data_IF_356257255664
#
_entry.id   IF_356257255664
#
_cell.length_a   1.000
_cell.length_b   1.000
_cell.length_c   1.000
_cell.angle_alpha   90.00
_cell.angle_beta   90.00
_cell.angle_gamma   90.00
#
_symmetry.space_group_name_H-M   'P 1'
#
loop_
_entity.id
_entity.type
_entity.pdbx_description
1 polymer ?
#
# COMPACT_ATOMS: atom_id res chain seq x y z
N UNK A 1 12.73 29.94 56.46
CA UNK A 1 11.49 28.91 55.24
C UNK A 1 11.13 29.68 54.64
N UNK A 2 11.77 29.38 53.45
CA UNK A 2 11.51 29.35 52.31
C UNK A 2 10.67 28.54 51.75
N UNK A 3 9.17 28.87 50.87
CA UNK A 3 8.77 29.13 50.17
C UNK A 3 9.05 27.39 49.05
N UNK A 4 8.01 25.98 49.70
CA UNK A 4 7.40 25.22 48.87
C UNK A 4 6.66 25.44 48.18
N UNK A 5 6.20 26.14 47.39
CA UNK A 5 5.57 26.26 46.48
C UNK A 5 5.63 24.76 45.15
N UNK A 6 5.33 24.17 45.46
CA UNK A 6 5.18 22.66 44.33
C UNK A 6 4.47 23.39 43.22
N UNK A 7 5.22 23.78 42.31
CA UNK A 7 4.86 24.06 41.05
C UNK A 7 4.05 22.92 40.26
N UNK A 8 2.45 23.24 40.24
CA UNK A 8 1.81 22.37 39.29
C UNK A 8 2.39 21.95 37.56
N UNK A 9 3.46 21.90 37.41
CA UNK A 9 3.73 21.74 36.08
C UNK A 9 4.51 20.42 36.36
N UNK A 10 4.17 19.81 37.15
CA UNK A 10 5.19 18.45 36.97
C UNK A 10 4.02 17.65 36.07
N UNK A 11 4.65 17.88 35.16
CA UNK A 11 3.93 16.74 33.83
C UNK A 11 4.11 15.19 34.09
N UNK A 12 2.97 14.50 34.24
CA UNK A 12 3.29 12.85 34.36
C UNK A 12 4.39 12.25 32.92
N UNK A 13 5.14 11.82 33.73
CA UNK A 13 5.94 11.09 32.82
C UNK A 13 5.82 9.84 31.62
N UNK A 14 5.11 10.38 30.36
CA UNK A 14 4.97 9.21 29.99
C UNK A 14 6.52 8.26 28.92
N UNK A 15 6.84 6.90 29.12
CA UNK A 15 7.50 5.74 28.53
C UNK A 15 6.93 5.35 26.99
N UNK A 16 7.70 4.87 26.65
CA UNK A 16 7.56 5.24 25.24
C UNK A 16 5.74 3.91 24.98
N UNK A 17 5.48 2.91 25.95
CA UNK A 17 4.31 2.56 25.93
C UNK A 17 2.74 3.46 25.98
N UNK A 18 3.29 4.45 26.83
CA UNK A 18 2.22 5.63 27.13
C UNK A 18 2.14 6.25 25.50
N UNK A 19 2.96 6.85 25.00
CA UNK A 19 3.01 7.26 23.70
C UNK A 19 2.47 6.13 22.71
N UNK A 20 2.66 5.00 22.40
CA UNK A 20 1.96 4.08 21.94
C UNK A 20 0.62 4.19 21.89
N UNK A 21 -0.15 4.00 23.51
CA UNK A 21 -1.27 4.06 23.81
C UNK A 21 -2.15 5.49 23.43
N UNK A 22 -1.83 6.52 23.84
CA UNK A 22 -1.61 7.78 23.32
C UNK A 22 -2.03 7.77 21.08
N UNK A 23 -0.89 7.29 20.70
CA UNK A 23 -1.11 7.20 19.52
C UNK A 23 -2.34 6.40 18.73
N UNK A 24 -2.54 5.45 19.59
CA UNK A 24 -4.10 4.97 18.94
C UNK A 24 -5.24 5.36 19.67
N UNK A 25 -5.41 6.23 20.44
CA UNK A 25 -6.56 6.89 21.08
C UNK A 25 -6.70 7.68 20.01
N UNK A 26 -5.90 8.29 19.66
CA UNK A 26 -5.36 9.35 18.44
C UNK A 26 -5.69 9.12 17.05
N UNK A 27 -5.50 7.73 16.72
CA UNK A 27 -5.79 7.28 15.98
C UNK A 27 -7.07 6.96 15.42
N UNK A 28 -8.08 6.61 16.17
CA UNK A 28 -9.51 6.00 16.48
C UNK A 28 -10.18 7.29 16.65
N UNK A 29 -10.08 8.38 17.16
CA UNK A 29 -10.53 9.70 17.38
C UNK A 29 -9.73 10.49 16.01
N UNK A 30 -9.11 10.10 14.63
CA UNK A 30 -8.66 10.75 13.71
C UNK A 30 -8.24 12.00 13.68
N UNK A 31 -7.27 12.29 15.17
CA UNK A 31 -6.60 13.24 15.49
C UNK A 31 -5.31 13.20 15.09
N UNK A 32 -5.13 13.47 13.83
CA UNK A 32 -3.91 13.57 13.21
C UNK A 32 -2.62 14.53 13.56
N UNK A 33 -3.16 15.93 13.40
CA UNK A 33 -2.37 17.05 13.84
C UNK A 33 -1.98 16.82 15.39
N UNK A 34 -2.29 16.03 15.96
CA UNK A 34 -2.60 16.26 17.98
C UNK A 34 -0.98 15.02 17.88
N UNK A 35 -1.80 13.86 16.90
CA UNK A 35 -0.53 13.13 17.17
C UNK A 35 0.89 13.77 16.08
N UNK A 36 0.70 13.81 15.19
CA UNK A 36 2.09 14.48 14.80
C UNK A 36 2.99 15.94 15.73
N UNK A 37 2.23 16.18 16.36
CA UNK A 37 2.98 16.69 17.53
C UNK A 37 3.98 16.29 18.17
N UNK A 38 3.55 14.89 18.78
CA UNK A 38 4.52 14.16 19.27
C UNK A 38 6.01 13.47 18.72
N UNK A 39 5.87 13.67 17.16
CA UNK A 39 6.65 12.89 16.17
C UNK A 39 8.13 13.86 16.47
N UNK A 40 8.33 14.99 16.50
CA UNK A 40 9.99 15.71 16.63
C UNK A 40 10.72 15.21 18.23
N UNK A 41 9.96 14.51 19.31
CA UNK A 41 10.48 14.34 20.22
C UNK A 41 10.99 12.86 20.28
N UNK A 42 10.46 11.62 19.19
CA UNK A 42 10.37 10.39 18.91
C UNK A 42 11.46 10.28 18.04
N UNK A 43 11.58 11.72 16.91
CA UNK A 43 12.89 11.38 15.94
C UNK A 43 14.08 11.59 17.60
N UNK A 44 14.20 12.15 18.34
CA UNK A 44 15.19 12.39 19.26
C UNK A 44 15.48 11.20 20.02
N UNK A 45 14.74 10.21 19.77
CA UNK A 45 14.74 8.89 20.66
C UNK A 45 16.33 8.13 20.38
N UNK A 46 17.02 7.80 21.23
CA UNK A 46 17.92 6.89 20.96
C UNK A 46 17.47 5.38 20.82
N UNK A 47 18.41 5.38 19.60
CA UNK A 47 18.49 4.37 18.30
C UNK A 47 17.80 2.83 19.29
N UNK A 48 18.43 2.28 20.40
CA UNK A 48 17.88 1.19 20.89
C UNK A 48 16.57 1.45 21.58
N UNK A 49 15.89 2.16 21.68
CA UNK A 49 14.31 2.13 21.62
C UNK A 49 13.63 2.96 20.84
N UNK A 50 13.39 2.88 19.70
CA UNK A 50 13.40 3.56 18.66
C UNK A 50 12.03 2.02 18.10
N UNK A 51 12.84 0.76 18.31
CA UNK A 51 11.90 -0.42 18.52
C UNK A 51 10.41 -0.14 19.15
N UNK A 52 10.45 0.26 20.02
CA UNK A 52 9.14 0.58 21.10
C UNK A 52 7.98 1.70 20.00
N UNK A 53 8.69 2.41 19.42
CA UNK A 53 8.21 3.80 19.09
C UNK A 53 7.48 2.99 17.13
N UNK A 54 7.81 2.28 17.30
CA UNK A 54 7.19 1.21 15.65
C UNK A 54 5.50 1.37 15.69
N UNK A 55 4.91 1.53 16.09
CA UNK A 55 3.09 1.52 16.37
C UNK A 55 2.71 3.16 16.67
N UNK A 56 4.02 3.80 17.01
CA UNK A 56 3.32 5.42 16.82
C UNK A 56 3.34 5.79 15.43
N UNK A 57 4.50 5.10 14.73
CA UNK A 57 4.70 5.45 13.52
C UNK A 57 3.77 4.89 12.65
N UNK A 58 3.09 3.86 12.87
CA UNK A 58 1.87 2.98 12.37
C UNK A 58 0.64 3.60 12.17
N UNK A 59 0.46 4.34 13.79
CA UNK A 59 -1.04 4.68 13.84
C UNK A 59 -0.78 6.35 12.88
N UNK A 60 0.65 6.90 13.21
CA UNK A 60 0.20 8.11 12.51
C UNK A 60 0.19 8.06 10.98
N UNK A 61 1.01 7.16 10.12
CA UNK A 61 0.47 6.62 8.96
C UNK A 61 -0.49 6.35 8.57
N UNK A 62 -1.14 5.47 9.05
CA UNK A 62 -2.59 5.23 9.30
C UNK A 62 -3.80 6.38 9.08
N UNK A 63 -3.32 7.16 9.89
CA UNK A 63 -4.10 8.33 9.72
C UNK A 63 -3.59 9.51 8.59
N UNK A 64 -2.77 9.03 8.05
CA UNK A 64 -1.98 9.95 6.63
C UNK A 64 -2.81 9.50 5.69
N UNK A 65 -2.91 7.82 5.68
CA UNK A 65 -3.12 7.10 4.76
C UNK A 65 -5.48 7.36 4.30
N UNK A 66 -5.45 7.44 5.83
CA UNK A 66 -7.13 7.57 6.11
C UNK A 66 -7.60 9.34 5.64
N UNK A 67 -6.59 10.13 5.54
CA UNK A 67 -7.19 11.71 5.19
C UNK A 67 -6.95 12.18 4.06
N UNK A 68 -6.18 10.35 3.51
CA UNK A 68 -5.49 11.20 1.75
C UNK A 68 -4.28 11.97 1.78
N UNK A 69 -3.95 12.41 2.95
CA UNK A 69 -2.47 12.87 2.66
C UNK A 69 -1.07 12.04 2.31
N UNK A 70 -1.15 12.08 0.74
CA UNK A 70 -0.31 11.12 0.35
C UNK A 70 0.95 11.67 0.39
N UNK A 71 1.06 13.52 0.33
CA UNK A 71 2.88 13.79 0.49
C UNK A 71 3.28 13.91 1.87
N UNK A 72 2.70 14.19 2.80
CA UNK A 72 2.78 14.17 4.39
C UNK A 72 2.42 12.50 4.50
N UNK A 73 2.32 11.63 4.34
CA UNK A 73 2.67 9.71 3.98
C UNK A 73 3.76 9.66 3.61
N UNK A 74 4.60 10.44 2.24
CA UNK A 74 5.81 10.01 1.92
C UNK A 74 6.49 10.83 2.58
N UNK A 75 6.70 12.29 2.89
CA UNK A 75 7.61 12.60 4.20
C UNK A 75 7.86 11.58 4.94
N UNK A 76 6.62 11.50 5.68
CA UNK A 76 7.06 10.65 7.07
C UNK A 76 7.81 9.26 7.07
N UNK A 77 7.31 8.85 5.76
CA UNK A 77 8.46 7.32 5.20
C UNK A 77 9.74 7.49 5.14
N UNK A 78 10.19 8.60 4.55
CA UNK A 78 11.24 9.44 4.14
C UNK A 78 12.28 9.51 5.49
N UNK A 79 11.42 10.30 6.01
CA UNK A 79 11.37 10.89 7.95
C UNK A 79 12.50 9.49 8.41
N UNK A 80 11.23 8.52 8.63
CA UNK A 80 11.48 7.44 9.55
C UNK A 80 13.04 6.32 8.94
N UNK A 81 13.00 6.22 7.19
CA UNK A 81 13.92 5.74 7.05
C UNK A 81 15.70 6.14 6.95
N UNK A 82 15.30 7.79 7.22
CA UNK A 82 16.50 8.64 7.23
C UNK A 82 17.02 8.76 8.78
N UNK A 83 16.32 7.66 9.76
CA UNK A 83 16.68 8.66 11.59
C UNK A 83 17.91 7.61 11.87
N UNK A 84 18.93 7.21 10.65
CA UNK A 84 19.90 7.41 10.98
C UNK A 84 21.67 8.29 11.28
N UNK A 85 20.77 9.42 10.50
CA UNK A 85 21.71 10.75 10.29
C UNK A 85 21.78 12.03 10.86
N UNK A 86 20.80 11.88 12.41
CA UNK A 86 20.32 12.64 12.61
C UNK A 86 21.07 12.35 13.96
N UNK A 87 21.45 11.42 14.33
CA UNK A 87 21.80 10.50 15.96
C UNK A 87 22.97 10.57 15.73
N UNK A 88 23.63 10.14 14.93
CA UNK A 88 25.66 10.66 15.29
C UNK A 88 25.66 11.91 15.52
N UNK A 89 25.27 12.62 14.58
CA UNK A 89 25.89 14.06 14.80
C UNK A 89 25.88 14.28 16.47
N UNK A 90 24.80 14.19 16.92
CA UNK A 90 24.02 14.75 18.36
C UNK A 90 24.84 14.29 19.40
N UNK A 91 25.53 13.34 19.02
CA UNK A 91 26.59 12.85 20.84
C UNK A 91 27.60 14.24 21.15
N UNK A 92 27.85 14.72 20.48
CA UNK A 92 28.79 16.23 20.84
C UNK A 92 28.51 17.14 21.28
N UNK A 93 26.74 17.54 21.31
CA UNK A 93 25.87 18.30 21.80
C UNK A 93 25.15 18.32 23.31
N UNK A 94 25.82 18.60 24.40
CA UNK A 94 25.00 18.88 25.63
C UNK A 94 23.88 20.05 25.39
N UNK A 95 22.41 18.95 24.16
CA UNK A 95 21.51 20.15 24.35
C UNK A 95 20.44 18.92 25.25
N UNK A 96 20.14 19.81 26.30
CA UNK A 96 19.17 19.37 27.95
C UNK A 96 18.19 18.79 25.82
N UNK A 97 17.74 17.66 26.80
CA UNK A 97 16.46 16.84 25.71
C UNK A 97 15.15 17.92 26.18
N UNK A 98 14.52 18.40 24.74
CA UNK A 98 13.84 19.25 24.79
C UNK A 98 12.94 18.65 25.24
N UNK A 99 12.04 19.15 26.44
CA UNK A 99 10.62 18.53 27.18
C UNK A 99 9.89 18.65 26.31
N UNK A 100 8.90 17.78 25.57
CA UNK A 100 7.37 17.48 25.12
C UNK A 100 7.11 17.97 26.38
N UNK A 101 5.52 18.77 25.95
CA UNK A 101 4.66 18.48 26.93
C UNK A 101 3.10 18.76 26.30
N UNK A 102 2.98 17.29 26.36
CA UNK A 102 1.79 17.19 25.11
C UNK A 102 0.30 17.39 25.91
N UNK A 103 -0.06 18.31 25.60
CA UNK A 103 -1.50 18.83 26.22
C UNK A 103 -2.06 16.92 25.71
N UNK A 104 -2.73 17.17 27.51
CA UNK A 104 -3.93 15.76 27.43
C UNK A 104 -5.12 16.42 28.22
N UNK A 105 -5.97 16.05 27.60
CA UNK A 105 -7.51 16.59 27.63
C UNK A 105 -7.81 17.36 26.79
N UNK A 106 -9.16 18.05 27.08
CA UNK A 106 -10.19 18.55 26.04
C UNK A 106 -9.54 20.20 25.86
N UNK A 107 -9.10 20.36 24.24
CA UNK A 107 -8.54 21.73 23.67
C UNK A 107 -9.06 23.15 24.32
N UNK A 108 -10.67 22.97 25.12
CA UNK A 108 -11.53 23.99 25.76
C UNK A 108 -10.84 24.71 26.90
N UNK A 109 -9.57 23.42 27.57
CA UNK A 109 -9.19 23.41 29.35
C UNK A 109 -8.14 25.26 28.85
N UNK A 110 -8.24 26.28 29.00
CA UNK A 110 -7.33 27.06 29.29
C UNK A 110 -5.81 26.93 29.91
N UNK A 111 -5.66 25.67 31.22
CA UNK A 111 -4.94 25.03 31.81
C UNK A 111 -5.08 23.03 31.76
N UNK A 112 -5.04 23.22 30.37
CA UNK A 112 -4.80 21.31 30.42
C UNK A 112 -3.38 20.39 31.09
N UNK A 113 -3.86 19.64 31.27
CA UNK A 113 -2.74 18.62 31.90
C UNK A 113 -1.75 18.45 30.63
N UNK A 114 -0.42 18.49 30.78
CA UNK A 114 0.35 17.76 30.09
C UNK A 114 1.30 16.73 30.74
N UNK A 115 1.51 15.65 29.52
CA UNK A 115 2.45 14.86 29.73
C UNK A 115 3.54 15.37 29.19
N UNK A 116 4.78 14.82 30.24
CA UNK A 116 6.72 14.62 29.92
C UNK A 116 6.36 13.46 29.06
N UNK A 117 6.84 13.69 27.74
CA UNK A 117 7.77 12.35 27.58
C UNK A 117 9.27 12.34 27.74
N UNK A 118 9.21 10.77 28.55
CA UNK A 118 10.73 10.25 29.04
C UNK A 118 10.91 9.30 28.79
N UNK A 119 11.42 8.93 27.91
CA UNK A 119 12.05 7.55 26.75
C UNK A 119 12.78 6.39 28.01
N UNK A 120 13.54 7.35 28.93
CA UNK A 120 14.54 6.81 30.07
C UNK A 120 13.61 5.98 31.05
N UNK A 121 12.52 6.26 30.93
CA UNK A 121 11.78 5.94 32.41
C UNK A 121 11.28 4.16 31.86
N UNK A 122 11.11 3.86 30.48
CA UNK A 122 11.34 2.67 29.92
C UNK A 122 12.35 1.37 30.22
N UNK A 123 12.28 0.35 31.33
CA UNK A 123 13.10 -0.54 31.15
C UNK A 123 13.42 -1.16 29.78
N UNK A 124 14.53 -1.46 30.04
CA UNK A 124 14.88 -1.93 28.73
C UNK A 124 14.74 -2.93 27.78
N UNK A 125 13.89 -4.20 28.90
CA UNK A 125 13.01 -5.39 28.59
C UNK A 125 11.96 -5.38 28.65
N UNK A 126 11.30 -3.92 28.44
CA UNK A 126 9.81 -4.37 28.52
C UNK A 126 9.22 -4.84 26.68
N UNK A 127 8.61 -5.54 27.13
CA UNK A 127 7.99 -6.01 25.89
C UNK A 127 6.40 -5.57 25.91
N UNK A 128 6.04 -4.97 24.91
CA UNK A 128 4.56 -4.60 24.96
C UNK A 128 3.89 -5.21 23.50
N UNK A 129 3.10 -6.55 23.73
CA UNK A 129 2.43 -7.34 22.98
C UNK A 129 1.14 -6.39 23.14
N UNK A 130 0.51 -5.98 22.13
CA UNK A 130 -0.74 -5.23 21.99
C UNK A 130 -0.85 -5.63 20.35
N UNK A 131 -1.93 -6.20 19.95
CA UNK A 131 -2.27 -6.63 18.31
C UNK A 131 -2.68 -5.13 17.43
N UNK A 132 -1.87 -4.19 17.21
CA UNK A 132 -2.43 -3.38 16.27
C UNK A 132 -2.33 -3.84 14.99
N UNK A 133 -3.78 -3.61 14.47
CA UNK A 133 -4.39 -4.34 13.43
C UNK A 133 -4.17 -3.56 11.89
N UNK A 134 -3.02 -3.20 12.53
CA UNK A 134 -2.22 -2.60 10.79
C UNK A 134 -0.33 -2.79 11.13
N UNK A 135 0.00 -3.32 10.27
CA UNK A 135 1.42 -3.94 10.35
C UNK A 135 1.65 -3.21 9.27
N UNK A 136 2.08 -1.70 8.99
CA UNK A 136 2.39 -0.54 8.25
C UNK A 136 4.02 -0.60 8.11
N UNK A 137 4.42 -0.24 9.26
CA UNK A 137 5.94 -0.08 9.65
C UNK A 137 6.50 -1.09 10.48
N UNK A 138 7.64 -1.49 9.66
CA UNK A 138 8.25 -2.93 10.14
C UNK A 138 9.57 -2.51 11.03
N UNK A 139 10.15 -3.12 11.57
CA UNK A 139 11.33 -2.91 12.56
C UNK A 139 12.23 -3.87 12.06
N UNK A 140 13.59 -3.63 11.61
CA UNK A 140 14.47 -4.79 10.67
C UNK A 140 15.64 -4.50 10.70
N UNK A 141 16.69 -4.91 11.29
CA UNK A 141 18.11 -4.47 11.37
C UNK A 141 18.37 -3.00 12.11
N UNK A 142 17.52 -2.35 13.28
CA UNK A 142 17.90 -1.65 13.72
C UNK A 142 17.40 -0.68 13.08
N UNK A 143 16.49 -0.21 11.73
CA UNK A 143 15.85 0.75 10.83
C UNK A 143 14.29 0.17 11.12
N UNK A 144 12.99 1.44 10.52
CA UNK A 144 12.14 1.07 9.70
C UNK A 144 11.83 0.67 8.67
N UNK A 145 11.23 -0.30 8.16
CA UNK A 145 11.32 -0.91 6.80
C UNK A 145 10.15 -0.46 6.50
N UNK A 146 9.49 0.08 5.34
CA UNK A 146 8.02 -0.10 5.15
C UNK A 146 7.72 -1.93 4.86
N UNK A 147 5.98 -2.03 5.26
CA UNK A 147 5.45 -3.48 5.04
C UNK A 147 5.08 -3.04 3.17
N UNK A 148 5.20 -4.37 2.62
CA UNK A 148 4.37 -4.38 1.15
C UNK A 148 2.70 -3.84 1.33
N UNK A 149 2.24 -4.07 2.90
CA UNK A 149 0.66 -3.11 2.70
C UNK A 149 1.07 -1.44 3.07
N UNK A 150 2.14 -1.16 3.45
CA UNK A 150 1.96 0.78 3.46
C UNK A 150 2.78 0.96 2.08
N UNK A 151 3.61 -0.03 1.33
CA UNK A 151 3.88 0.44 0.09
C UNK A 151 3.20 0.38 -1.14
N UNK A 152 2.21 -0.28 -0.93
CA UNK A 152 0.78 -0.85 -1.93
C UNK A 152 0.16 0.54 -2.13
N UNK A 153 0.06 0.90 -0.70
CA UNK A 153 -1.03 2.39 -0.34
C UNK A 153 -0.70 3.48 -1.18
N UNK A 154 0.87 3.16 -0.63
CA UNK A 154 1.56 4.48 -1.65
C UNK A 154 1.64 4.61 -3.07
N UNK A 155 1.53 3.40 -3.95
CA UNK A 155 1.69 2.96 -4.70
C UNK A 155 0.30 3.31 -5.81
N UNK A 156 -1.08 2.78 -5.28
CA UNK A 156 -2.53 3.11 -5.13
C UNK A 156 -3.00 4.45 -5.03
N UNK A 157 -2.19 5.39 -4.54
CA UNK A 157 -2.69 7.02 -4.44
C UNK A 157 -2.01 7.27 -5.15
N UNK A 158 -0.60 7.53 -5.69
CA UNK A 158 0.21 8.02 -6.74
C UNK A 158 -0.25 7.61 -7.93
N UNK A 159 -0.60 6.51 -8.16
CA UNK A 159 -1.64 5.91 -9.42
C UNK A 159 -2.71 6.64 -9.51
N UNK A 160 -3.47 6.82 -8.63
CA UNK A 160 -5.01 7.36 -8.75
C UNK A 160 -4.76 8.49 -8.97
N UNK A 161 -3.83 9.75 -8.30
CA UNK A 161 -3.63 10.55 -8.92
C UNK A 161 -3.15 10.97 -10.05
N UNK A 162 -2.55 10.29 -10.73
CA UNK A 162 -1.62 10.37 -11.92
C UNK A 162 -0.30 11.47 -12.03
N UNK A 163 0.12 10.93 -10.73
CA UNK A 163 1.52 11.36 -9.99
C UNK A 163 2.50 10.70 -9.92
N UNK A 164 2.81 9.81 -11.25
CA UNK A 164 3.40 8.52 -11.11
C UNK A 164 5.39 9.49 -10.78
N UNK A 165 5.64 10.80 -11.57
CA UNK A 165 6.94 11.27 -11.06
C UNK A 165 7.21 11.56 -9.98
N UNK A 166 6.35 11.52 -9.09
CA UNK A 166 6.43 11.76 -7.67
C UNK A 166 6.45 10.71 -7.12
N UNK A 167 6.39 9.55 -7.47
CA UNK A 167 5.69 7.85 -6.77
C UNK A 167 7.32 7.56 -7.46
N UNK A 168 7.78 7.66 -8.48
CA UNK A 168 9.05 7.32 -9.11
C UNK A 168 10.31 8.16 -8.16
N UNK A 169 10.29 9.63 -7.96
CA UNK A 169 10.97 9.52 -6.97
C UNK A 169 11.19 9.26 -5.62
N UNK A 170 10.02 8.75 -4.98
CA UNK A 170 9.76 8.45 -3.60
C UNK A 170 10.85 6.86 -3.54
N UNK A 171 10.38 6.14 -4.56
CA UNK A 171 10.85 4.93 -4.60
C UNK A 171 12.57 5.05 -5.29
N UNK A 172 13.05 5.77 -5.66
CA UNK A 172 14.42 6.31 -5.92
C UNK A 172 15.22 6.47 -4.46
N UNK A 173 14.36 7.48 -3.30
CA UNK A 173 14.98 8.51 -2.57
C UNK A 173 14.75 6.89 -1.50
N UNK A 174 13.72 6.14 -1.30
CA UNK A 174 13.59 4.95 -0.73
C UNK A 174 14.72 3.68 -0.66
N UNK A 175 15.00 3.73 -1.91
CA UNK A 175 16.23 2.68 -2.02
C UNK A 175 17.32 2.96 -1.61
N UNK A 176 17.68 4.29 -2.04
CA UNK A 176 18.75 5.03 -1.86
C UNK A 176 18.93 4.84 0.06
N UNK A 177 17.92 4.95 1.05
CA UNK A 177 18.05 5.17 2.41
C UNK A 177 18.08 3.50 2.70
N UNK A 178 17.22 2.88 2.32
CA UNK A 178 17.29 1.20 2.70
C UNK A 178 18.53 0.36 2.10
N UNK A 179 19.45 1.21 1.14
CA UNK A 179 20.86 0.94 1.11
C UNK A 179 20.23 -1.04 0.22
N UNK A 180 21.15 -1.58 -0.20
CA UNK A 180 21.74 -2.46 -1.38
C UNK A 180 21.01 -3.86 -0.85
N UNK A 181 20.98 -4.02 0.28
CA UNK A 181 20.24 -5.48 0.90
C UNK A 181 19.00 -5.62 1.37
N UNK A 182 18.23 -4.14 1.24
CA UNK A 182 16.77 -4.43 1.91
C UNK A 182 16.22 -3.38 0.74
N UNK A 183 16.90 -2.58 -0.17
CA UNK A 183 15.90 -1.87 -1.65
C UNK A 183 16.74 -2.74 -2.47
N UNK A 184 17.56 -3.74 -2.75
CA UNK A 184 17.80 -4.37 -3.84
C UNK A 184 16.75 -4.57 -4.85
N UNK A 185 15.66 -4.79 -4.74
CA UNK A 185 14.38 -5.36 -5.67
C UNK A 185 13.20 -4.34 -6.04
N UNK A 186 13.39 -2.95 -5.01
CA UNK A 186 11.92 -2.28 -4.42
C UNK A 186 11.27 -2.14 -5.75
N UNK A 187 12.07 -1.33 -6.84
CA UNK A 187 11.35 -0.96 -7.86
C UNK A 187 10.98 -1.89 -8.87
N UNK A 188 11.95 -2.31 -8.95
CA UNK A 188 11.42 -3.66 -9.64
C UNK A 188 10.31 -4.43 -9.89
N UNK A 189 10.11 -4.85 -8.31
CA UNK A 189 8.91 -5.31 -7.75
C UNK A 189 7.93 -4.42 -7.31
N UNK A 190 7.89 -3.22 -7.42
CA UNK A 190 6.60 -2.05 -7.80
C UNK A 190 6.23 -2.37 -9.31
N UNK A 191 7.35 -2.30 -10.27
CA UNK A 191 6.88 -2.06 -11.34
C UNK A 191 6.40 -3.66 -12.07
N UNK A 192 7.11 -4.78 -11.33
CA UNK A 192 6.22 -6.13 -11.77
C UNK A 192 5.25 -6.38 -11.26
N UNK A 193 4.75 -6.21 -10.00
CA UNK A 193 3.17 -5.58 -9.62
C UNK A 193 2.42 -4.49 -10.69
N UNK A 194 2.83 -3.45 -10.67
CA UNK A 194 2.22 -2.49 -11.67
C UNK A 194 1.65 -3.61 -13.41
N UNK A 195 2.72 -4.19 -13.94
CA UNK A 195 2.47 -5.31 -14.63
C UNK A 195 1.46 -6.71 -14.63
N UNK A 196 1.62 -7.05 -13.33
CA UNK A 196 0.52 -7.41 -12.70
C UNK A 196 -0.85 -7.81 -12.69
N UNK A 197 -1.25 -5.84 -12.37
CA UNK A 197 -1.94 -5.69 -12.55
C UNK A 197 -2.91 -4.90 -14.10
N UNK A 198 -2.33 -4.60 -14.69
CA UNK A 198 -2.15 -4.21 -16.29
C UNK A 198 -2.15 -2.66 -16.30
N UNK A 199 -1.22 -2.33 -14.79
CA UNK A 199 -1.05 -1.14 -15.50
C UNK A 199 0.15 -0.53 -16.20
N UNK A 200 0.19 -1.01 -17.33
CA UNK A 200 1.04 -0.93 -18.23
C UNK A 200 2.21 0.32 -18.31
N UNK A 201 0.89 1.73 -18.82
CA UNK A 201 1.33 2.92 -18.15
C UNK A 201 1.83 3.39 -17.23
N UNK A 202 1.52 2.95 -15.93
CA UNK A 202 2.31 3.36 -14.80
C UNK A 202 3.99 2.46 -14.51
N UNK A 203 3.69 1.00 -14.93
CA UNK A 203 4.82 0.14 -15.25
C UNK A 203 5.70 1.47 -16.15
N UNK A 204 5.46 1.44 -17.45
CA UNK A 204 6.48 2.36 -18.17
C UNK A 204 6.83 3.44 -17.81
N UNK A 205 6.20 4.84 -17.24
CA UNK A 205 6.47 5.65 -16.99
C UNK A 205 7.48 5.68 -15.96
N UNK A 206 7.18 4.70 -14.84
CA UNK A 206 8.25 4.56 -13.40
C UNK A 206 9.59 3.92 -14.39
N UNK A 207 9.84 3.07 -15.22
CA UNK A 207 10.90 2.23 -16.06
C UNK A 207 11.39 3.98 -16.20
N UNK A 208 11.21 4.21 -17.35
CA UNK A 208 11.61 5.82 -17.97
C UNK A 208 11.80 6.52 -17.28
N UNK A 209 11.36 6.97 -15.85
CA UNK A 209 11.78 8.00 -14.98
C UNK A 209 13.31 7.59 -14.56
N UNK A 210 13.04 5.31 -14.05
CA UNK A 210 14.35 5.59 -13.45
C UNK A 210 15.68 5.63 -14.42
N UNK A 211 15.37 5.16 -16.10
CA UNK A 211 16.26 5.20 -16.83
C UNK A 211 17.15 6.65 -16.80
N UNK A 212 15.87 7.88 -17.01
CA UNK A 212 16.22 9.35 -17.21
C UNK A 212 17.63 9.64 -15.56
N UNK A 213 16.70 8.98 -14.47
CA UNK A 213 17.83 9.21 -13.32
C UNK A 213 19.26 8.52 -13.37
N UNK A 214 19.59 7.24 -14.15
CA UNK A 214 20.43 6.78 -14.10
C UNK A 214 20.10 5.72 -13.25
N UNK A 215 19.10 4.98 -12.90
CA UNK A 215 19.61 4.19 -11.91
C UNK A 215 19.11 2.61 -12.40
N UNK A 216 19.78 1.35 -12.27
CA UNK A 216 20.32 0.68 -12.82
C UNK A 216 19.06 -0.50 -12.75
N UNK A 217 18.39 -0.69 -13.79
CA UNK A 217 17.24 -1.21 -13.91
C UNK A 217 18.04 -2.74 -14.49
N UNK A 218 16.85 -3.94 -13.83
CA UNK A 218 17.66 -5.28 -14.58
C UNK A 218 16.86 -5.62 -15.89
N UNK A 219 17.62 -6.17 -16.73
CA UNK A 219 16.66 -6.47 -18.01
C UNK A 219 15.48 -7.47 -17.83
N UNK A 220 15.48 -8.28 -16.24
CA UNK A 220 14.18 -8.86 -16.13
C UNK A 220 13.44 -8.09 -16.13
N UNK A 221 13.00 -7.11 -15.75
CA UNK A 221 11.71 -5.83 -15.48
C UNK A 221 11.48 -5.44 -17.10
N UNK A 222 12.71 -4.96 -17.59
CA UNK A 222 12.07 -4.90 -19.15
C UNK A 222 11.53 -5.86 -19.53
N UNK A 223 11.87 -7.00 -19.68
CA UNK A 223 11.38 -8.43 -20.28
C UNK A 223 10.06 -8.67 -19.76
N UNK A 224 10.05 -8.73 -18.68
CA UNK A 224 8.71 -8.25 -17.62
C UNK A 224 7.11 -7.38 -18.57
N UNK A 225 7.61 -6.43 -18.93
CA UNK A 225 7.02 -5.14 -19.47
C UNK A 225 6.82 -5.68 -20.60
N UNK A 226 7.86 -6.11 -21.44
CA UNK A 226 7.93 -6.08 -22.96
C UNK A 226 6.48 -7.75 -23.30
N UNK A 227 6.95 -8.60 -22.68
CA UNK A 227 6.20 -9.50 -22.62
C UNK A 227 4.74 -9.48 -22.14
N UNK A 228 4.45 -8.42 -21.58
CA UNK A 228 3.47 -7.87 -21.42
C UNK A 228 2.91 -7.07 -22.09
N UNK A 229 3.27 -6.17 -22.77
CA UNK A 229 2.86 -5.34 -24.41
C UNK A 229 2.35 -6.81 -25.30
N UNK A 230 3.26 -7.81 -25.88
CA UNK A 230 3.25 -8.43 -26.58
C UNK A 230 1.54 -9.35 -26.26
N UNK A 231 1.31 -9.82 -25.29
CA UNK A 231 0.04 -10.34 -24.67
C UNK A 231 -0.94 -9.71 -24.79
N UNK A 232 -0.68 -8.11 -24.09
CA UNK A 232 -1.72 -6.96 -25.03
C UNK A 232 -1.80 -6.46 -26.28
N UNK A 233 -1.50 -7.22 -27.14
CA UNK A 233 -1.40 -7.15 -28.66
C UNK A 233 -0.92 -5.31 -28.59
N UNK A 234 0.09 -4.49 -27.96
CA UNK A 234 0.46 -3.32 -27.99
C UNK A 234 1.83 -3.58 -28.68
N UNK A 235 1.28 -3.54 -29.98
CA UNK A 235 2.84 -3.61 -30.82
C UNK A 235 3.30 -2.72 -30.44
N UNK A 236 2.60 -1.20 -31.02
CA UNK A 236 3.61 0.39 -31.13
C UNK A 236 4.58 0.13 -29.60
N UNK A 237 3.99 -0.11 -28.68
CA UNK A 237 4.44 0.19 -27.26
C UNK A 237 6.09 -1.12 -27.08
N UNK A 238 5.81 -2.18 -27.23
CA UNK A 238 6.51 -3.48 -27.49
C UNK A 238 7.55 -2.96 -28.37
N UNK A 239 7.67 -2.36 -29.46
CA UNK A 239 8.61 -1.72 -30.65
C UNK A 239 9.35 -0.86 -29.95
N UNK A 240 8.83 0.30 -29.28
CA UNK A 240 9.04 1.40 -28.44
C UNK A 240 10.34 0.61 -27.73
N UNK A 241 9.64 -0.21 -26.49
CA UNK A 241 10.53 -0.65 -25.64
C UNK A 241 11.50 -1.66 -26.13
N UNK A 242 11.69 -2.15 -26.94
CA UNK A 242 12.51 -2.96 -27.58
C UNK A 242 13.85 -2.41 -28.17
N UNK A 243 13.22 -1.54 -28.54
CA UNK A 243 14.67 0.07 -29.01
C UNK A 243 15.22 0.43 -27.47
N UNK A 244 14.25 0.60 -26.95
CA UNK A 244 15.17 1.33 -25.38
C UNK A 244 16.16 0.05 -25.00
N UNK A 245 15.80 -1.08 -24.75
CA UNK A 245 16.61 -2.33 -24.61
C UNK A 245 17.76 -2.66 -25.09
N UNK A 246 17.58 -1.95 -26.60
CA UNK A 246 19.12 -2.29 -27.60
C UNK A 246 19.54 -1.11 -26.85
N UNK A 247 19.35 0.05 -26.81
CA UNK A 247 20.11 1.24 -26.30
C UNK A 247 20.51 1.02 -24.85
N UNK A 248 20.30 0.10 -24.11
CA UNK A 248 20.76 -0.06 -22.56
C UNK A 248 21.52 -1.49 -23.19
N UNK A 249 21.94 -1.99 -23.78
CA UNK A 249 22.88 -3.07 -24.00
C UNK A 249 22.23 -4.43 -23.84
N UNK A 250 20.81 -4.70 -23.97
CA UNK A 250 20.04 -6.09 -23.09
C UNK A 250 20.09 -6.83 -24.55
N UNK A 251 19.80 -6.37 -25.10
CA UNK A 251 18.94 -7.39 -26.65
C UNK A 251 20.25 -6.75 -27.79
N UNK A 252 21.17 -6.87 -28.15
CA UNK A 252 21.86 -6.49 -29.57
C UNK A 252 22.30 -7.48 -30.14
N UNK A 253 21.40 -8.84 -29.72
CA UNK A 253 22.16 -9.72 -31.21
C UNK A 253 20.74 -10.67 -31.47
N UNK A 254 19.55 -10.15 -31.18
CA UNK A 254 18.27 -10.83 -30.91
C UNK A 254 17.43 -10.26 -32.04
N UNK A 255 16.90 -10.96 -33.09
CA UNK A 255 15.47 -10.52 -33.87
C UNK A 255 14.20 -10.20 -33.20
N UNK A 256 14.08 -9.36 -34.02
CA UNK A 256 12.43 -8.75 -33.01
C UNK A 256 11.34 -10.23 -33.16
N UNK A 257 11.45 -10.85 -34.35
CA UNK A 257 10.47 -12.16 -34.16
C UNK A 257 11.00 -13.22 -33.28
N UNK A 258 12.21 -12.99 -32.64
CA UNK A 258 13.16 -14.44 -31.96
C UNK A 258 12.64 -13.53 -30.32
N UNK A 259 12.70 -12.42 -30.01
CA UNK A 259 12.28 -11.64 -29.42
C UNK A 259 10.82 -12.01 -28.51
N UNK A 260 10.14 -11.39 -29.93
CA UNK A 260 8.34 -12.18 -29.58
C UNK A 260 8.10 -13.30 -29.03
N UNK A 261 8.18 -14.14 -30.23
CA UNK A 261 8.24 -15.72 -29.79
C UNK A 261 8.94 -16.33 -28.32
N UNK A 262 10.43 -15.84 -27.89
CA UNK A 262 10.29 -15.74 -26.17
C UNK A 262 9.79 -15.07 -25.24
N UNK A 263 9.37 -13.75 -25.75
CA UNK A 263 8.09 -13.14 -24.46
C UNK A 263 6.68 -14.11 -24.48
N UNK A 264 6.23 -14.53 -25.83
CA UNK A 264 5.14 -14.79 -26.06
C UNK A 264 4.60 -16.79 -25.61
N UNK A 265 6.04 -17.45 -25.34
CA UNK A 265 6.60 -18.57 -24.97
C UNK A 265 6.75 -18.76 -23.69
N UNK A 266 7.44 -18.06 -23.10
CA UNK A 266 7.92 -17.81 -21.88
C UNK A 266 8.85 -18.83 -21.83
N UNK A 267 9.53 -19.39 -22.98
CA UNK A 267 10.61 -20.20 -22.43
C UNK A 267 12.63 -18.91 -22.52
N UNK A 268 12.11 -19.04 -20.75
CA UNK A 268 13.72 -18.40 -20.08
C UNK A 268 14.50 -19.02 -20.10
N UNK A 269 15.38 -19.14 -21.58
CA UNK A 269 16.47 -19.98 -21.19
C UNK A 269 17.93 -19.61 -20.24
N UNK A 270 17.76 -19.93 -19.34
CA UNK A 270 18.84 -19.33 -18.34
C UNK A 270 19.93 -19.06 -18.10
N UNK A 271 20.24 -19.73 -19.25
CA UNK A 271 21.85 -20.34 -19.83
C UNK A 271 22.56 -19.11 -20.36
N UNK A 272 21.64 -17.95 -21.08
CA UNK A 272 22.68 -16.91 -21.94
C UNK A 272 22.80 -15.78 -21.08
N UNK A 273 21.99 -14.87 -19.70
CA UNK A 273 21.85 -13.90 -19.57
C UNK A 273 23.25 -13.99 -18.73
N UNK A 274 24.27 -13.41 -18.72
CA UNK A 274 25.55 -13.65 -17.43
C UNK A 274 25.05 -12.11 -17.03
N UNK A 275 24.67 -12.30 -15.97
CA UNK A 275 25.15 -11.57 -14.37
C UNK A 275 24.62 -12.16 -13.25
N UNK A 276 25.21 -12.11 -12.02
CA UNK A 276 24.78 -12.96 -10.62
C UNK A 276 23.52 -12.30 -10.23
N UNK A 277 23.03 -13.27 -9.51
CA UNK A 277 22.29 -13.33 -8.20
C UNK A 277 20.48 -12.29 -8.19
N UNK A 278 19.51 -12.80 -7.65
CA UNK A 278 19.14 -13.66 -6.43
C UNK A 278 18.07 -14.36 -6.85
N UNK A 279 17.88 -15.71 -6.85
CA UNK A 279 16.90 -16.39 -6.60
C UNK A 279 15.53 -16.05 -6.05
N UNK A 280 14.45 -14.84 -7.24
CA UNK A 280 13.00 -14.65 -6.70
C UNK A 280 11.88 -15.41 -6.35
N UNK A 281 12.35 -15.30 -5.17
CA UNK A 281 10.78 -16.90 -4.73
C UNK A 281 10.14 -15.06 -3.97
N UNK A 282 10.20 -14.01 -3.88
CA UNK A 282 9.65 -13.34 -3.27
C UNK A 282 8.54 -12.27 -4.19
N UNK A 283 8.35 -12.91 -5.44
CA UNK A 283 7.52 -11.50 -7.04
C UNK A 283 5.69 -11.83 -6.21
N UNK A 284 5.72 -12.53 -6.05
CA UNK A 284 4.08 -12.82 -5.75
C UNK A 284 3.33 -11.94 -4.85
N UNK A 285 4.18 -11.47 -3.32
CA UNK A 285 3.89 -10.54 -2.17
C UNK A 285 3.53 -9.76 -2.55
N UNK A 286 3.67 -8.53 -3.26
CA UNK A 286 3.55 -7.56 -3.02
C UNK A 286 2.34 -6.86 -3.81
N UNK A 287 2.44 -7.54 -5.30
CA UNK A 287 1.22 -7.89 -6.41
C UNK A 287 -0.24 -8.67 -5.66
N UNK A 288 -0.21 -9.33 -4.77
CA UNK A 288 -1.49 -9.71 -4.02
C UNK A 288 -1.40 -8.78 -3.01
N UNK A 289 -0.68 -8.01 -2.63
CA UNK A 289 -0.83 -6.99 -1.71
C UNK A 289 -1.68 -5.90 -2.43
N UNK A 290 -1.41 -5.73 -3.28
CA UNK A 290 -2.06 -4.13 -4.06
C UNK A 290 -3.24 -5.12 -4.53
N UNK A 291 -3.76 -6.21 -5.10
CA UNK A 291 -5.34 -6.65 -5.03
C UNK A 291 -6.08 -6.68 -3.91
N UNK A 292 -5.24 -7.17 -2.93
CA UNK A 292 -6.33 -7.25 -1.59
C UNK A 292 -6.23 -5.91 -0.79
N UNK A 293 -5.37 -4.43 -1.03
CA UNK A 293 -5.50 -3.76 -0.31
C UNK A 293 -6.87 -2.92 -1.34
N UNK A 294 -6.31 -2.85 -2.87
CA UNK A 294 -7.96 -2.63 -3.52
C UNK A 294 -9.24 -2.73 -3.64
N UNK A 295 -9.09 -4.73 -3.34
CA UNK A 295 -10.68 -4.30 -3.05
C UNK A 295 -11.37 -3.89 -2.01
N UNK A 296 -9.95 -3.66 -0.88
CA UNK A 296 -11.04 -3.63 0.39
C UNK A 296 -11.08 -1.95 0.52
N UNK A 297 -10.25 -1.56 -0.63
CA UNK A 297 -11.10 0.42 -1.03
C UNK A 297 -12.14 0.34 -1.74
N UNK A 298 -12.30 -0.38 -2.65
CA UNK A 298 -13.94 -0.57 -3.25
C UNK A 298 -14.66 -1.05 -2.61
N UNK A 299 -14.34 -2.06 -1.41
CA UNK A 299 -15.49 -2.46 -0.50
C UNK A 299 -15.86 -0.97 0.15
N UNK A 300 -15.00 -0.55 1.02
CA UNK A 300 -15.48 0.56 1.96
C UNK A 300 -16.03 1.39 1.18
N UNK A 301 -15.62 2.15 -0.21
CA UNK A 301 -16.30 2.73 -0.87
C UNK A 301 -18.25 2.21 -1.04
N UNK A 302 -18.12 1.20 -1.47
CA UNK A 302 -19.21 0.70 -1.49
C UNK A 302 -19.94 0.75 0.12
N UNK A 303 -19.91 0.66 1.07
CA UNK A 303 -20.31 0.76 1.85
C UNK A 303 -20.31 2.18 2.63
N UNK A 304 -19.69 2.94 2.15
CA UNK A 304 -19.88 4.68 1.99
C UNK A 304 -21.07 5.04 1.02
N UNK A 305 -21.31 4.67 -0.20
CA UNK A 305 -22.02 5.04 -1.10
C UNK A 305 -23.57 4.32 -0.49
N UNK A 306 -23.88 3.08 0.35
CA UNK A 306 -24.68 2.89 0.48
C UNK A 306 -25.09 3.55 1.81
N UNK A 307 -24.42 3.98 2.67
CA UNK A 307 -24.69 4.94 3.60
C UNK A 307 -25.20 6.15 3.35
N UNK A 308 -24.29 7.07 2.66
CA UNK A 308 -24.99 8.24 1.51
C UNK A 308 -26.24 8.02 1.10
N UNK A 309 -26.66 6.52 0.51
CA UNK A 309 -27.64 6.78 0.13
C UNK A 309 -29.00 6.51 0.68
N UNK A 310 -28.23 5.70 1.92
CA UNK A 310 -29.70 6.14 3.40
C UNK A 310 -30.11 7.13 3.93
N UNK A 311 -29.06 8.43 3.91
CA UNK A 311 -29.30 9.55 4.00
C UNK A 311 -30.03 10.53 3.13
N UNK A 312 -30.16 9.92 2.00
CA UNK A 312 -30.69 10.66 0.53
C UNK A 312 -29.88 11.76 -0.07
N UNK A 313 -28.59 11.43 -0.27
CA UNK A 313 -27.42 13.02 0.04
C UNK A 313 -26.74 12.48 -1.41
N UNK A 314 -26.70 11.29 -2.00
CA UNK A 314 -26.06 11.25 -2.80
C UNK A 314 -26.93 10.54 -4.08
N UNK A 315 -26.70 11.24 -5.52
CA UNK A 315 -26.47 10.79 -6.66
C UNK A 315 -25.85 10.07 -6.78
N UNK A 316 -25.56 8.94 -7.82
CA UNK A 316 -24.36 8.02 -8.33
C UNK A 316 -23.92 8.07 -9.87
N UNK A 317 -23.01 8.18 -10.34
CA UNK A 317 -23.39 8.14 -11.94
C UNK A 317 -23.51 6.79 -11.90
N UNK A 318 -23.54 5.75 -13.65
CA UNK A 318 -23.64 4.90 -14.25
C UNK A 318 -22.40 3.91 -14.07
N UNK A 319 -21.05 5.19 -14.67
CA UNK A 319 -19.95 4.73 -15.02
C UNK A 319 -19.37 4.32 -13.19
N UNK A 320 -19.81 4.81 -12.59
CA UNK A 320 -19.22 4.16 -11.23
C UNK A 320 -20.08 3.01 -10.49
N UNK A 321 -21.12 2.35 -10.82
CA UNK A 321 -21.83 1.39 -10.52
C UNK A 321 -20.84 0.19 -11.39
N UNK A 322 -21.25 0.53 -12.71
CA UNK A 322 -19.89 -0.19 -13.57
C UNK A 322 -18.75 -0.62 -13.28
N UNK A 323 -18.15 0.24 -12.70
CA UNK A 323 -16.67 0.12 -12.37
C UNK A 323 -16.26 -0.60 -10.99
N UNK A 324 -17.87 -0.63 -9.84
CA UNK A 324 -17.90 -1.42 -8.79
C UNK A 324 -18.14 -2.67 -9.05
N UNK A 325 -19.30 -3.01 -10.29
CA UNK A 325 -19.41 -4.41 -10.29
C UNK A 325 -18.32 -5.18 -11.29
N UNK A 326 -17.16 -4.68 -12.10
CA UNK A 326 -16.23 -5.13 -12.78
C UNK A 326 -15.18 -5.12 -11.84
N UNK A 327 -15.20 -4.81 -11.01
CA UNK A 327 -14.17 -4.95 -9.95
C UNK A 327 -14.96 -5.97 -8.73
N UNK A 328 -15.85 -5.95 -8.48
CA UNK A 328 -16.52 -7.00 -7.21
C UNK A 328 -16.35 -8.72 -8.34
N UNK A 329 -16.72 -8.45 -9.68
CA UNK A 329 -16.64 -9.56 -10.23
C UNK A 329 -15.11 -10.15 -10.35
N UNK A 330 -14.28 -9.42 -10.78
CA UNK A 330 -12.35 -10.03 -10.67
C UNK A 330 -12.38 -10.45 -9.27
N UNK A 331 -13.19 -9.60 -8.41
CA UNK A 331 -12.74 -10.20 -6.82
C UNK A 331 -13.40 -11.34 -6.39
N UNK A 332 -14.72 -11.76 -7.22
CA UNK A 332 -15.62 -12.78 -6.93
C UNK A 332 -16.22 -12.61 -5.83
N UNK A 333 -16.67 -11.00 -5.38
CA UNK A 333 -17.61 -11.15 -4.28
C UNK A 333 -19.05 -10.64 -5.57
N UNK A 334 -19.52 -12.01 -5.13
CA UNK A 334 -20.96 -12.20 -5.73
C UNK A 334 -21.90 -11.91 -5.25
N UNK A 335 -22.05 -11.62 -3.99
CA UNK A 335 -23.16 -10.94 -2.85
C UNK A 335 -23.35 -9.44 -3.43
N UNK A 336 -22.10 -8.55 -3.59
CA UNK A 336 -21.93 -7.43 -3.80
C UNK A 336 -22.03 -6.97 -5.48
N UNK A 337 -21.95 -8.34 -6.15
CA UNK A 337 -21.80 -7.72 -7.72
C UNK A 337 -23.45 -7.90 -7.77
N UNK A 338 -24.79 -8.62 -7.17
CA UNK A 338 -26.19 -8.61 -7.28
C UNK A 338 -26.51 -7.11 -6.72
N UNK A 339 -26.06 -7.08 -5.37
CA UNK A 339 -26.30 -5.78 -4.64
C UNK A 339 -26.19 -4.69 -5.58
N UNK A 340 -24.93 -4.24 -6.07
CA UNK A 340 -24.92 -3.35 -7.01
C UNK A 340 -25.77 -3.18 -8.68
N UNK A 341 -25.76 -4.14 -9.30
CA UNK A 341 -27.44 -4.28 -10.34
C UNK A 341 -28.36 -4.89 -9.57
N UNK A 342 -28.54 -4.87 -8.83
CA UNK A 342 -30.09 -4.37 -7.68
C UNK A 342 -30.58 -2.88 -7.96
N UNK A 343 -29.84 -2.04 -7.56
CA UNK A 343 -29.54 -0.79 -7.48
C UNK A 343 -29.60 0.02 -8.90
N UNK A 344 -28.49 -0.55 -9.97
CA UNK A 344 -28.93 -0.53 -10.74
C UNK A 344 -30.16 -0.55 -11.98
N UNK A 345 -30.87 -2.03 -11.48
CA UNK A 345 -32.11 -1.94 -11.68
C UNK A 345 -33.22 -1.04 -11.29
N UNK A 346 -33.14 -0.87 -9.82
CA UNK A 346 -34.07 0.08 -9.38
C UNK A 346 -33.81 1.49 -10.17
N UNK A 347 -32.59 2.10 -9.86
CA UNK A 347 -32.41 3.49 -10.98
C UNK A 347 -32.40 3.44 -12.43
N UNK A 348 -33.42 2.30 -12.72
CA UNK A 348 -33.50 2.09 -14.08
C UNK A 348 -32.22 2.32 -14.80
N UNK A 349 -31.16 2.38 -14.37
CA UNK A 349 -29.72 2.27 -15.09
C UNK A 349 -29.56 1.24 -15.95
N UNK A 350 -29.11 1.09 -17.07
CA UNK A 350 -28.74 0.23 -18.25
C UNK A 350 -27.70 -0.67 -17.36
N UNK A 351 -27.68 -1.89 -17.82
CA UNK A 351 -26.81 -2.97 -17.48
C UNK A 351 -26.03 -4.07 -18.55
N UNK A 352 -24.64 -3.24 -18.69
CA UNK A 352 -24.31 -4.45 -19.70
C UNK A 352 -23.98 -5.78 -18.98
N UNK A 353 -24.59 -6.44 -19.61
CA UNK A 353 -24.71 -7.95 -19.36
C UNK A 353 -23.76 -8.42 -20.38
N UNK A 354 -23.20 -8.43 -21.68
CA UNK A 354 -22.12 -9.04 -22.22
C UNK A 354 -21.06 -8.49 -21.70
N UNK A 355 -20.74 -7.58 -21.07
CA UNK A 355 -19.39 -7.23 -20.08
C UNK A 355 -19.11 -8.24 -19.00
N UNK A 356 -20.09 -8.07 -18.18
CA UNK A 356 -20.07 -8.58 -17.09
C UNK A 356 -19.85 -10.08 -17.52
N UNK A 357 -20.57 -10.75 -18.33
CA UNK A 357 -20.47 -12.04 -18.33
C UNK A 357 -19.01 -12.22 -19.28
N UNK A 358 -18.69 -11.24 -20.10
CA UNK A 358 -17.08 -11.65 -20.61
C UNK A 358 -16.04 -11.66 -19.01
N UNK A 359 -16.36 -10.93 -18.40
CA UNK A 359 -15.64 -10.77 -17.04
C UNK A 359 -15.73 -11.95 -16.33
N UNK A 360 -17.01 -12.31 -16.18
CA UNK A 360 -16.97 -13.46 -15.09
C UNK A 360 -16.19 -14.91 -15.99
N UNK A 361 -16.32 -15.08 -17.29
CA UNK A 361 -15.75 -16.06 -18.07
C UNK A 361 -14.04 -16.03 -18.33
N UNK A 362 -13.89 -14.44 -17.96
CA UNK A 362 -12.25 -14.77 -17.68
C UNK A 362 -11.68 -15.04 -16.43
N UNK A 363 -12.51 -14.37 -15.55
CA UNK A 363 -12.00 -15.03 -14.23
C UNK A 363 -12.31 -15.79 -13.21
N UNK A 364 -13.54 -16.91 -13.70
CA UNK A 364 -14.15 -17.20 -12.99
C UNK A 364 -15.23 -18.68 -13.40
N UNK A 365 -14.75 -18.70 -14.94
CA UNK A 365 -15.54 -19.61 -15.78
C UNK A 365 -15.86 -21.54 -15.10
N UNK A 366 -14.82 -21.67 -14.29
CA UNK A 366 -14.63 -22.94 -13.70
C UNK A 366 -15.77 -22.89 -12.51
N UNK A 367 -15.98 -21.67 -11.63
CA UNK A 367 -16.28 -21.46 -10.38
C UNK A 367 -17.53 -22.15 -10.21
N UNK A 368 -17.48 -22.91 -9.21
CA UNK A 368 -18.58 -23.91 -8.99
C UNK A 368 -19.55 -24.94 -10.23
N UNK A 369 -18.97 -24.86 -11.30
CA UNK A 369 -19.17 -25.55 -12.24
C UNK A 369 -20.01 -27.25 -11.94
N UNK A 370 -19.65 -27.64 -11.21
CA UNK A 370 -19.80 -28.84 -10.68
C UNK A 370 -20.12 -29.05 -8.94
N UNK A 371 -20.20 -28.14 -8.41
CA UNK A 371 -20.85 -28.08 -6.97
C UNK A 371 -22.37 -28.01 -6.89
N UNK A 372 -22.65 -28.77 -6.47
CA UNK A 372 -24.28 -29.03 -5.91
C UNK A 372 -24.45 -28.23 -4.68
N UNK A 373 -25.84 -27.39 -4.49
CA UNK A 373 -25.95 -27.12 -2.91
C UNK A 373 -25.64 -27.99 -1.79
N UNK A 374 -26.32 -28.86 -2.28
CA UNK A 374 -26.15 -30.26 -1.54
C UNK A 374 -24.72 -30.76 -0.87
N UNK A 375 -23.61 -30.36 -1.67
CA UNK A 375 -22.65 -30.96 -1.36
C UNK A 375 -21.37 -29.41 -0.67
N UNK A 376 -22.29 -28.77 -0.47
CA UNK A 376 -21.43 -27.35 0.55
C UNK A 376 -21.17 -27.73 2.16
N UNK A 377 -19.85 -27.61 2.32
CA UNK A 377 -18.99 -27.94 3.30
C UNK A 377 -19.58 -26.88 4.79
N UNK A 378 -20.03 -25.92 4.34
CA UNK A 378 -20.34 -24.83 5.23
C UNK A 378 -21.28 -23.89 4.91
N UNK A 379 -22.43 -22.68 5.62
CA UNK A 379 -23.62 -22.32 5.45
C UNK A 379 -22.55 -20.92 4.41
N UNK A 380 -21.27 -20.31 4.62
CA UNK A 380 -20.97 -19.23 4.22
C UNK A 380 -20.30 -19.57 2.69
N UNK A 381 -19.86 -21.22 2.48
CA UNK A 381 -19.79 -21.64 1.19
C UNK A 381 -21.14 -21.93 0.17
N UNK A 382 -22.21 -22.28 0.98
CA UNK A 382 -23.57 -22.55 0.31
C UNK A 382 -24.25 -20.63 0.12
N UNK A 383 -23.83 -20.17 1.02
CA UNK A 383 -24.16 -18.59 0.51
C UNK A 383 -23.45 -17.95 -0.88
N UNK A 384 -22.18 -17.98 -0.32
CA UNK A 384 -22.00 -17.80 -1.56
C UNK A 384 -22.21 -18.80 -3.15
N UNK A 385 -22.40 -20.07 -3.03
CA UNK A 385 -22.67 -20.63 -4.03
C UNK A 385 -24.09 -19.60 -5.12
N UNK A 386 -24.57 -19.44 -4.22
CA UNK A 386 -26.26 -19.06 -4.52
C UNK A 386 -26.12 -17.57 -5.05
N UNK A 387 -25.20 -16.76 -4.31
CA UNK A 387 -25.05 -15.58 -5.21
C UNK A 387 -24.58 -15.80 -6.38
N UNK A 388 -23.51 -16.73 -6.97
CA UNK A 388 -22.74 -17.50 -8.03
C UNK A 388 -23.88 -17.54 -9.20
N UNK A 389 -25.20 -18.41 -8.93
CA UNK A 389 -25.93 -18.90 -9.47
C UNK A 389 -27.12 -17.94 -10.09
N UNK A 390 -27.14 -17.03 -8.76
CA UNK A 390 -27.85 -16.33 -9.04
C UNK A 390 -27.23 -14.90 -10.31
N UNK A 391 -26.17 -14.83 -10.15
CA UNK A 391 -25.41 -13.99 -10.92
C UNK A 391 -25.38 -14.58 -13.01
N UNK A 392 -24.69 -16.37 -12.37
CA UNK A 392 -25.05 -16.69 -13.70
C UNK A 392 -26.52 -16.83 -14.11
N UNK A 393 -27.54 -17.01 -13.57
CA UNK A 393 -29.08 -16.70 -14.20
C UNK A 393 -28.94 -15.73 -14.78
N UNK A 394 -28.75 -14.39 -14.39
CA UNK A 394 -28.88 -12.72 -14.60
C UNK A 394 -28.14 -12.37 -16.06
N UNK A 395 -27.18 -13.35 -16.04
CA UNK A 395 -26.21 -12.74 -17.09
C UNK A 395 -26.02 -13.78 -18.21
N UNK A 396 -27.29 -15.01 -18.13
CA UNK A 396 -27.32 -16.03 -19.44
C UNK A 396 -25.76 -16.97 -19.91
N UNK A 397 -25.58 -17.44 -18.20
CA UNK A 397 -24.29 -18.31 -18.29
C UNK A 397 -24.99 -19.59 -17.98
N UNK A 398 -24.75 -20.62 -18.64
CA UNK A 398 -25.59 -22.14 -18.70
C UNK A 398 -24.36 -22.95 -17.57
#
# INVERSE_FOLDING_TARGET
PADHRVDATSGVGADAHSIVIIAQIHEINGQRLDLKKFKCHIDQVSIQLLRHYRKFYDSLLSLHFTFNDIDDAAGLVLDMCRCRDSLSIRKDRNESYKTCLGPIGSYHLREGLKIQIVPELLQKDSVFKMDSKQELVLFSNGKYVLSNKALVKLVIAYQGDGRIGELSRLMLSLQKELGTLEGGGLISDVIDACIQLGWLETAHGILDDMELAGAPIGSSTYMSLLTAYYKGKMAREAKALLKQMRKAGFVVDLSDEMVMTTCLLGVVDKNRMHTRTSTSIGNSGLAESLVQEMKKEITILWGNIKRSRESGSLVVCRDLYEFLVLNFLRGGYFERVMEVIGHMKEQNMYCDKWMYKSEFLKFHKDLYRNLKASNTRTEAQSKRLEYVEAFRKWAGID
#
